data_IF_383320488862
#
_entry.id   IF_383320488862
#
_cell.length_a   1.000
_cell.length_b   1.000
_cell.length_c   1.000
_cell.angle_alpha   90.00
_cell.angle_beta   90.00
_cell.angle_gamma   90.00
#
_symmetry.space_group_name_H-M   'P 1'
#
loop_
_entity.id
_entity.type
_entity.pdbx_description
1 polymer ?
#
# COMPACT_ATOMS: atom_id res chain seq x y z
N UNK A 1 3.17 -4.84 26.85
CA UNK A 1 1.45 -5.05 26.58
C UNK A 1 1.07 -3.55 27.17
N UNK A 2 0.81 -2.67 26.08
CA UNK A 2 0.23 -1.05 26.39
C UNK A 2 -0.79 -0.89 26.00
N UNK A 3 -1.87 -0.94 26.67
CA UNK A 3 -3.15 -0.65 26.83
C UNK A 3 -4.07 0.82 26.94
N UNK A 4 -4.34 1.46 25.85
CA UNK A 4 -4.61 2.68 25.70
C UNK A 4 -6.49 2.71 25.80
N UNK A 5 -6.59 3.23 27.31
CA UNK A 5 -7.69 3.24 27.65
C UNK A 5 -8.43 4.32 26.93
N UNK A 6 -9.74 4.47 26.33
CA UNK A 6 -10.53 5.18 26.07
C UNK A 6 -11.48 5.29 26.48
N UNK A 7 -12.42 6.01 27.29
CA UNK A 7 -13.22 6.27 28.85
C UNK A 7 -14.63 6.21 27.72
N UNK A 8 -14.38 6.53 26.42
CA UNK A 8 -16.07 6.88 25.95
C UNK A 8 -16.22 5.90 24.70
N UNK A 9 -15.54 4.59 24.87
CA UNK A 9 -15.84 3.31 23.61
C UNK A 9 -16.47 1.96 24.63
N UNK A 10 -17.64 1.20 24.16
CA UNK A 10 -17.77 0.51 24.49
C UNK A 10 -17.01 -0.90 24.16
N UNK A 11 -15.94 -0.86 23.35
CA UNK A 11 -15.33 -1.93 23.25
C UNK A 11 -13.77 -1.35 22.81
N UNK A 12 -12.72 -2.54 23.06
CA UNK A 12 -11.24 -2.38 23.43
C UNK A 12 -10.60 -3.25 22.65
N UNK A 13 -9.79 -2.66 21.75
CA UNK A 13 -8.83 -3.58 21.07
C UNK A 13 -7.34 -3.74 21.67
N UNK A 14 -7.02 -4.92 21.96
CA UNK A 14 -6.03 -5.47 22.71
C UNK A 14 -5.07 -6.23 21.44
N UNK A 15 -4.10 -5.29 21.20
CA UNK A 15 -3.15 -5.93 20.24
C UNK A 15 -2.09 -6.79 20.95
N UNK A 16 -2.22 -7.62 20.60
CA UNK A 16 -1.11 -8.68 20.94
C UNK A 16 -0.36 -9.10 19.72
N UNK A 17 0.97 -8.75 19.55
CA UNK A 17 2.27 -8.89 18.54
C UNK A 17 1.74 -10.07 17.58
N UNK A 18 1.30 -10.30 16.67
CA UNK A 18 0.53 -11.17 15.91
C UNK A 18 -0.71 -11.63 15.47
N UNK A 19 -1.64 -11.60 16.61
CA UNK A 19 -2.96 -11.71 15.97
C UNK A 19 -3.67 -10.29 16.87
N UNK A 20 -4.47 -10.16 15.97
CA UNK A 20 -5.81 -9.02 16.46
C UNK A 20 -6.96 -10.53 16.97
N UNK A 21 -7.49 -10.30 17.87
CA UNK A 21 -8.73 -10.60 18.82
C UNK A 21 -9.66 -9.62 19.26
N UNK A 22 -11.08 -10.14 18.93
CA UNK A 22 -11.46 -9.04 19.63
C UNK A 22 -11.99 -9.54 21.78
N UNK A 23 -11.77 -8.74 22.37
CA UNK A 23 -12.30 -9.27 23.56
C UNK A 23 -13.25 -9.14 24.47
N UNK A 24 -13.91 -9.87 24.66
CA UNK A 24 -15.19 -9.08 24.88
C UNK A 24 -14.85 -8.98 26.42
N UNK A 25 -15.34 -7.37 26.82
CA UNK A 25 -15.62 -7.40 28.44
C UNK A 25 -16.83 -6.92 28.60
N UNK A 26 -17.37 -6.48 29.87
CA UNK A 26 -18.37 -5.68 30.49
C UNK A 26 -17.57 -4.96 31.76
N UNK A 27 -18.31 -3.66 31.29
CA UNK A 27 -17.91 -2.64 32.45
C UNK A 27 -18.50 -2.54 33.77
N UNK A 28 -18.28 -3.09 34.56
CA UNK A 28 -18.99 -2.71 35.91
C UNK A 28 -18.16 -2.14 36.93
N UNK A 29 -18.65 -1.04 37.65
CA UNK A 29 -18.20 -0.25 38.64
C UNK A 29 -16.54 0.49 38.46
N UNK A 30 -16.85 0.74 37.33
CA UNK A 30 -15.73 1.95 36.42
C UNK A 30 -14.70 0.29 35.97
N UNK A 31 -14.43 -0.66 36.04
CA UNK A 31 -13.82 -1.84 35.84
C UNK A 31 -14.04 -2.48 34.92
N UNK A 32 -12.98 -2.91 33.93
CA UNK A 32 -13.04 -4.13 33.12
C UNK A 32 -13.36 -5.56 33.60
N UNK A 33 -14.12 -6.23 33.29
CA UNK A 33 -14.60 -7.77 33.86
C UNK A 33 -14.68 -8.38 32.48
N UNK A 34 -13.47 -8.91 33.02
CA UNK A 34 -13.78 -10.36 31.49
C UNK A 34 -13.60 -11.44 31.94
N UNK A 35 -14.91 -11.90 31.37
CA UNK A 35 -15.82 -13.53 31.30
C UNK A 35 -14.93 -14.47 31.13
N UNK A 36 -14.11 -14.75 32.04
CA UNK A 36 -13.04 -15.67 32.05
C UNK A 36 -13.58 -17.40 31.85
N UNK A 37 -15.05 -17.20 31.92
CA UNK A 37 -15.65 -18.85 32.40
C UNK A 37 -16.23 -18.87 30.96
N UNK A 38 -15.68 -18.65 29.60
CA UNK A 38 -16.51 -19.40 28.31
C UNK A 38 -15.27 -19.80 27.72
N UNK A 39 -14.86 -21.44 28.24
CA UNK A 39 -13.86 -22.07 27.93
C UNK A 39 -14.38 -22.05 26.34
N UNK A 40 -13.47 -22.11 25.22
CA UNK A 40 -13.79 -22.35 23.84
C UNK A 40 -14.98 -23.14 23.58
N UNK A 41 -16.04 -22.48 23.28
CA UNK A 41 -16.90 -23.05 22.14
C UNK A 41 -18.05 -22.00 21.84
N UNK A 42 -17.48 -20.19 21.34
CA UNK A 42 -18.48 -19.98 20.75
C UNK A 42 -18.89 -20.45 19.50
N UNK A 43 -19.90 -21.47 19.80
CA UNK A 43 -21.09 -21.76 18.62
C UNK A 43 -21.84 -20.44 18.97
N UNK A 44 -21.71 -18.91 17.79
CA UNK A 44 -22.90 -18.23 17.93
C UNK A 44 -23.88 -18.72 17.14
N UNK A 45 -24.80 -19.39 17.83
CA UNK A 45 -25.89 -19.74 17.50
C UNK A 45 -26.92 -18.46 17.05
N UNK A 46 -26.74 -17.15 16.93
CA UNK A 46 -27.72 -16.35 16.61
C UNK A 46 -27.42 -15.46 15.35
N UNK A 47 -27.02 -15.98 14.36
CA UNK A 47 -27.18 -15.42 13.24
C UNK A 47 -27.30 -16.94 11.76
N UNK A 48 -28.75 -16.71 11.67
CA UNK A 48 -29.35 -17.49 11.03
C UNK A 48 -28.78 -17.17 9.45
N UNK A 49 -27.19 -16.54 8.69
CA UNK A 49 -27.34 -16.42 7.61
C UNK A 49 -26.51 -17.62 6.94
N UNK A 50 -27.76 -18.02 6.20
CA UNK A 50 -26.23 -19.42 4.83
C UNK A 50 -25.16 -19.11 4.93
N UNK A 51 -24.36 -19.72 5.61
CA UNK A 51 -22.94 -19.57 5.29
C UNK A 51 -22.46 -20.90 4.46
N UNK A 52 -21.70 -20.06 3.41
CA UNK A 52 -21.16 -20.86 2.42
C UNK A 52 -19.96 -21.47 2.43
N UNK A 53 -20.29 -22.89 3.01
CA UNK A 53 -18.87 -24.09 3.24
C UNK A 53 -17.52 -24.17 2.34
N UNK A 54 -16.43 -24.43 2.57
CA UNK A 54 -15.33 -24.62 1.57
C UNK A 54 -15.63 -26.01 0.88
N UNK A 55 -16.70 -26.72 0.68
CA UNK A 55 -17.02 -27.28 -0.36
C UNK A 55 -17.80 -27.49 -0.98
N UNK A 56 -18.52 -25.92 -1.09
CA UNK A 56 -19.30 -25.21 -2.08
C UNK A 56 -18.24 -25.06 -2.90
N UNK A 57 -16.89 -24.00 -2.25
CA UNK A 57 -16.31 -23.50 -2.97
C UNK A 57 -14.78 -23.55 -3.85
N UNK A 58 -14.38 -25.28 -3.12
CA UNK A 58 -13.15 -25.85 -3.26
C UNK A 58 -12.90 -25.79 -5.12
N UNK A 59 -14.27 -25.94 -5.76
CA UNK A 59 -13.94 -26.58 -7.25
C UNK A 59 -13.95 -25.16 -8.15
N UNK A 60 -14.18 -23.87 -7.44
CA UNK A 60 -14.53 -22.80 -8.81
C UNK A 60 -13.16 -21.80 -8.84
N UNK A 61 -13.03 -22.21 -9.81
CA UNK A 61 -11.76 -21.57 -10.57
C UNK A 61 -12.23 -20.15 -10.83
N UNK A 62 -11.47 -18.88 -10.04
CA UNK A 62 -11.60 -17.12 -9.91
C UNK A 62 -11.16 -17.09 -11.36
N UNK A 63 -10.51 -17.36 -12.26
CA UNK A 63 -10.03 -17.15 -13.70
C UNK A 63 -11.02 -17.56 -14.73
N UNK A 64 -11.81 -18.67 -13.89
CA UNK A 64 -12.89 -18.84 -15.48
C UNK A 64 -14.05 -19.56 -14.18
N UNK A 65 -15.00 -18.70 -14.07
CA UNK A 65 -16.20 -18.35 -13.24
C UNK A 65 -17.38 -17.86 -13.73
N UNK A 66 -18.05 -17.89 -13.38
CA UNK A 66 -19.67 -17.31 -13.31
C UNK A 66 -19.42 -15.80 -12.81
N UNK A 67 -20.83 -15.07 -12.66
CA UNK A 67 -20.67 -13.83 -11.27
C UNK A 67 -21.20 -14.63 -10.29
N UNK A 68 -22.34 -15.50 -10.55
CA UNK A 68 -23.18 -16.08 -9.27
C UNK A 68 -21.53 -17.14 -8.55
N UNK A 69 -21.25 -17.94 -8.96
CA UNK A 69 -19.59 -18.73 -8.45
C UNK A 69 -18.71 -17.65 -7.59
N UNK A 70 -18.56 -16.35 -8.37
CA UNK A 70 -17.76 -15.36 -6.98
C UNK A 70 -18.62 -15.21 -6.42
N UNK A 71 -19.65 -14.36 -6.04
CA UNK A 71 -20.56 -14.14 -5.84
C UNK A 71 -20.30 -15.32 -4.24
N UNK A 72 -20.44 -16.30 -4.57
CA UNK A 72 -20.50 -17.72 -3.08
C UNK A 72 -18.84 -18.06 -2.85
N UNK A 73 -17.93 -17.25 -3.62
CA UNK A 73 -16.32 -16.93 -3.11
C UNK A 73 -16.20 -15.93 -2.51
N UNK A 74 -17.22 -15.00 -2.72
CA UNK A 74 -17.15 -13.76 -1.86
C UNK A 74 -17.69 -13.84 -0.42
N UNK A 75 -18.78 -14.41 -0.67
CA UNK A 75 -19.80 -14.71 0.83
C UNK A 75 -18.52 -15.87 1.68
N UNK A 76 -18.36 -16.52 0.87
CA UNK A 76 -17.03 -17.51 1.89
C UNK A 76 -16.59 -17.22 2.08
N UNK A 77 -15.64 -15.91 1.90
CA UNK A 77 -14.25 -15.49 2.35
C UNK A 77 -14.65 -14.52 3.74
N UNK A 78 -15.85 -13.61 3.18
CA UNK A 78 -16.27 -12.87 4.05
C UNK A 78 -16.77 -13.63 5.31
N UNK A 79 -16.91 -14.44 5.24
CA UNK A 79 -17.66 -15.31 6.31
C UNK A 79 -16.54 -15.96 7.34
N UNK A 80 -15.35 -16.05 6.82
CA UNK A 80 -14.34 -16.48 7.46
C UNK A 80 -13.47 -15.64 8.19
N UNK A 81 -13.28 -14.39 7.36
CA UNK A 81 -12.00 -13.55 8.28
C UNK A 81 -12.90 -11.70 8.25
N UNK A 82 -12.80 -11.21 9.06
CA UNK A 82 -13.21 -9.35 9.05
C UNK A 82 -12.22 -8.93 7.87
N UNK A 83 -11.55 -9.27 7.98
CA UNK A 83 -10.36 -8.33 6.90
C UNK A 83 -10.65 -8.38 5.45
N UNK A 84 -11.83 -9.45 5.15
CA UNK A 84 -12.18 -9.60 3.68
C UNK A 84 -14.04 -8.72 3.78
N UNK A 85 -13.88 -7.95 4.90
CA UNK A 85 -15.51 -7.45 4.73
C UNK A 85 -15.65 -6.59 3.47
N UNK A 86 -16.31 -6.79 3.13
CA UNK A 86 -16.91 -5.90 1.83
C UNK A 86 -18.20 -5.14 1.69
N UNK A 87 -18.14 -4.06 0.50
CA UNK A 87 -20.18 -3.77 0.39
C UNK A 87 -20.88 -4.90 -0.89
N UNK A 88 -21.35 -5.43 -0.37
CA UNK A 88 -22.32 -6.13 -1.14
C UNK A 88 -23.19 -5.40 -2.07
N UNK A 89 -23.74 -4.14 -1.87
CA UNK A 89 -24.04 -3.73 -2.49
C UNK A 89 -23.48 -3.08 -4.11
N UNK A 90 -22.27 -3.21 -3.58
CA UNK A 90 -21.05 -2.80 -4.69
C UNK A 90 -20.87 -4.29 -5.35
N UNK A 91 -20.36 -5.09 -5.10
CA UNK A 91 -20.27 -6.13 -5.48
C UNK A 91 -21.43 -6.41 -6.90
N UNK A 92 -22.65 -6.63 -5.99
CA UNK A 92 -23.84 -6.53 -6.27
C UNK A 92 -24.20 -5.65 -8.14
N UNK A 93 -23.66 -4.35 -7.86
CA UNK A 93 -24.28 -3.48 -8.96
C UNK A 93 -22.82 -4.00 -10.12
N UNK A 94 -22.02 -4.78 -10.16
CA UNK A 94 -21.04 -5.48 -10.89
C UNK A 94 -21.95 -6.03 -12.01
N UNK A 95 -23.19 -6.64 -11.54
CA UNK A 95 -23.98 -8.26 -11.82
C UNK A 95 -24.39 -7.85 -13.05
N UNK A 96 -24.94 -6.54 -13.81
CA UNK A 96 -25.58 -6.10 -14.77
C UNK A 96 -24.49 -5.99 -15.88
N UNK A 97 -23.59 -6.29 -15.57
CA UNK A 97 -22.14 -6.02 -16.42
C UNK A 97 -22.07 -7.71 -17.11
N UNK A 98 -22.78 -8.78 -16.79
CA UNK A 98 -22.11 -10.26 -16.88
C UNK A 98 -23.48 -10.92 -17.22
N UNK A 99 -23.40 -11.54 -18.40
CA UNK A 99 -24.54 -12.71 -18.73
C UNK A 99 -24.84 -13.40 -17.16
N UNK A 100 -25.63 -13.99 -17.34
CA UNK A 100 -25.72 -15.43 -16.11
C UNK A 100 -24.83 -16.23 -16.36
N UNK A 101 -24.59 -16.54 -17.37
CA UNK A 101 -23.78 -17.81 -17.86
C UNK A 101 -22.23 -17.33 -18.40
N UNK A 102 -21.95 -16.15 -18.52
CA UNK A 102 -20.78 -15.65 -18.61
C UNK A 102 -19.45 -16.14 -17.83
N UNK A 103 -18.33 -17.07 -18.58
CA UNK A 103 -16.86 -17.16 -17.58
C UNK A 103 -16.54 -16.35 -17.77
N UNK A 104 -15.89 -15.72 -16.68
CA UNK A 104 -14.97 -14.73 -16.35
C UNK A 104 -14.03 -14.98 -15.95
N UNK A 105 -12.78 -14.17 -16.03
CA UNK A 105 -11.51 -13.96 -14.75
C UNK A 105 -11.80 -12.79 -14.15
N UNK A 106 -12.49 -13.34 -12.84
CA UNK A 106 -12.70 -12.37 -11.76
C UNK A 106 -11.73 -12.04 -11.48
N UNK A 107 -9.89 -12.26 -11.18
CA UNK A 107 -9.07 -11.78 -10.94
C UNK A 107 -8.84 -10.63 -11.66
N UNK A 108 -8.38 -11.00 -12.57
CA UNK A 108 -8.42 -9.94 -13.62
C UNK A 108 -9.09 -8.95 -13.83
N UNK A 109 -10.66 -9.42 -13.84
CA UNK A 109 -11.22 -8.16 -13.55
C UNK A 109 -10.93 -7.05 -12.64
N UNK A 110 -11.23 -7.89 -11.09
CA UNK A 110 -11.19 -6.58 -10.66
C UNK A 110 -9.83 -5.93 -9.96
N UNK A 111 -8.73 -6.79 -10.51
CA UNK A 111 -7.51 -6.72 -10.39
C UNK A 111 -7.53 -4.92 -11.77
N UNK A 112 -8.00 -5.16 -12.81
CA UNK A 112 -8.04 -4.23 -13.76
C UNK A 112 -9.12 -3.07 -13.40
N UNK A 113 -10.25 -3.24 -12.76
CA UNK A 113 -10.89 -2.36 -12.57
C UNK A 113 -10.86 -1.09 -11.29
N UNK A 114 -9.65 -2.28 -10.26
CA UNK A 114 -9.23 -1.15 -9.12
C UNK A 114 -7.86 -0.43 -10.00
N UNK A 115 -7.32 -0.62 -10.93
CA UNK A 115 -6.60 -0.33 -11.66
C UNK A 115 -6.49 1.08 -12.25
N UNK A 116 -7.78 0.86 -13.25
CA UNK A 116 -8.50 2.03 -14.11
C UNK A 116 -9.10 2.98 -12.45
N UNK A 117 -9.71 2.59 -11.58
CA UNK A 117 -9.96 3.63 -10.48
C UNK A 117 -8.96 4.51 -10.15
N UNK A 118 -7.53 3.88 -10.01
CA UNK A 118 -6.24 4.40 -9.45
C UNK A 118 -6.28 5.50 -10.39
N UNK A 119 -6.17 5.30 -12.35
CA UNK A 119 -5.94 6.12 -12.89
C UNK A 119 -6.56 7.51 -13.30
N UNK A 120 -8.09 7.12 -13.08
CA UNK A 120 -8.94 8.20 -12.87
C UNK A 120 -9.29 8.81 -11.77
N UNK A 121 -7.97 8.83 -10.76
CA UNK A 121 -8.07 9.47 -9.32
C UNK A 121 -9.59 8.75 -8.41
N UNK A 122 -9.99 7.88 -8.93
CA UNK A 122 -11.12 7.94 -7.94
C UNK A 122 -11.00 6.52 -6.76
N UNK A 123 -10.37 7.34 -6.20
CA UNK A 123 -9.59 6.63 -5.07
C UNK A 123 -10.87 5.86 -4.17
N UNK A 124 -11.78 6.67 -3.55
CA UNK A 124 -13.14 6.20 -2.38
C UNK A 124 -13.18 4.96 -3.68
N UNK A 125 -13.87 4.89 -4.90
CA UNK A 125 -13.86 3.42 -4.96
C UNK A 125 -12.77 2.35 -5.53
N UNK A 126 -11.87 2.70 -5.38
CA UNK A 126 -10.26 2.02 -5.74
C UNK A 126 -10.75 1.10 -4.16
N UNK A 127 -10.43 2.04 -3.18
CA UNK A 127 -10.69 1.02 -1.98
C UNK A 127 -11.75 0.39 -1.83
N UNK A 128 -12.95 0.92 -2.00
CA UNK A 128 -14.37 -0.31 -1.77
C UNK A 128 -13.73 -1.11 -3.10
N UNK A 129 -13.25 -1.15 -4.14
CA UNK A 129 -12.83 -2.69 -5.27
C UNK A 129 -11.39 -3.68 -4.05
N UNK A 130 -10.73 -2.74 -3.47
CA UNK A 130 -9.59 -4.02 -3.05
C UNK A 130 -9.64 -5.06 -2.03
N UNK A 131 -10.89 -5.11 -1.58
CA UNK A 131 -11.24 -5.88 -0.95
C UNK A 131 -11.61 -7.15 -1.75
N UNK A 132 -12.38 -7.09 -2.89
CA UNK A 132 -12.91 -7.89 -3.63
C UNK A 132 -12.21 -8.35 -4.50
N UNK A 133 -10.47 -7.29 -5.00
CA UNK A 133 -9.64 -7.91 -5.70
C UNK A 133 -9.07 -9.00 -5.06
N UNK A 134 -8.80 -8.38 -3.21
CA UNK A 134 -7.94 -9.58 -2.35
C UNK A 134 -8.90 -10.41 -2.66
N UNK A 135 -10.43 -10.67 -2.30
CA UNK A 135 -10.30 -12.25 -2.64
C UNK A 135 -10.07 -12.92 -3.22
N UNK A 136 -10.45 -12.81 -4.85
CA UNK A 136 -10.00 -13.58 -5.97
C UNK A 136 -8.50 -13.38 -5.68
N UNK A 137 -7.57 -12.77 -5.28
CA UNK A 137 -6.20 -13.32 -5.19
C UNK A 137 -6.20 -14.05 -4.04
N UNK A 138 -6.66 -14.21 -2.71
CA UNK A 138 -6.80 -15.25 -1.63
C UNK A 138 -7.74 -16.66 -2.30
N UNK A 139 -8.60 -16.94 -2.99
CA UNK A 139 -8.93 -18.09 -3.66
C UNK A 139 -8.40 -18.59 -4.46
N UNK A 140 -7.24 -17.78 -5.39
CA UNK A 140 -6.04 -18.21 -6.07
C UNK A 140 -5.19 -18.91 -5.65
N UNK A 141 -4.95 -18.45 -4.09
CA UNK A 141 -3.26 -18.70 -3.37
C UNK A 141 -4.17 -20.45 -2.60
N UNK A 142 -5.69 -20.26 -2.28
CA UNK A 142 -6.09 -21.46 -1.90
C UNK A 142 -6.29 -22.40 -3.14
N UNK A 143 -6.32 -22.45 -3.72
CA UNK A 143 -6.61 -23.24 -5.13
C UNK A 143 -4.90 -23.70 -5.63
N UNK A 144 -4.16 -22.50 -5.44
CA UNK A 144 -3.19 -22.92 -5.83
C UNK A 144 -1.80 -24.11 -4.91
N UNK A 145 -2.41 -23.96 -3.39
CA UNK A 145 -1.64 -24.14 -2.25
C UNK A 145 -2.37 -25.15 -1.50
N UNK A 146 -1.98 -26.44 -0.98
CA UNK A 146 -2.62 -27.13 -0.15
C UNK A 146 -3.06 -26.53 1.44
N UNK A 147 -4.49 -26.07 1.19
CA UNK A 147 -4.68 -25.71 2.64
C UNK A 147 -4.41 -26.33 3.70
N UNK A 148 -3.78 -26.31 4.24
CA UNK A 148 -3.32 -26.66 6.17
C UNK A 148 -4.29 -26.18 7.08
N UNK A 149 -5.43 -26.94 6.62
CA UNK A 149 -7.00 -26.82 8.15
C UNK A 149 -7.42 -27.92 8.11
N UNK A 150 -7.91 -28.56 9.33
CA UNK A 150 -8.90 -29.18 9.70
C UNK A 150 -10.57 -28.78 9.05
N UNK A 151 -10.84 -29.51 8.65
CA UNK A 151 -12.63 -29.05 7.85
C UNK A 151 -13.45 -30.17 9.25
N UNK A 152 -14.33 -29.37 9.43
CA UNK A 152 -15.95 -30.57 9.91
C UNK A 152 -16.77 -31.23 8.87
N UNK A 153 -17.22 -32.09 9.06
CA UNK A 153 -17.83 -33.15 8.00
C UNK A 153 -19.24 -32.23 6.95
N UNK A 154 -19.13 -30.92 7.53
CA UNK A 154 -19.77 -29.93 7.06
C UNK A 154 -19.32 -28.70 6.28
N UNK A 155 -17.59 -29.19 5.93
CA UNK A 155 -16.89 -28.53 5.10
C UNK A 155 -16.65 -26.84 5.79
N UNK A 156 -16.65 -27.08 6.95
CA UNK A 156 -15.96 -25.51 7.69
C UNK A 156 -14.48 -25.89 8.46
N UNK A 157 -13.75 -25.10 7.98
CA UNK A 157 -12.61 -24.87 9.10
C UNK A 157 -12.59 -25.03 10.46
N UNK A 158 -12.59 -25.62 11.54
CA UNK A 158 -12.09 -25.78 12.49
C UNK A 158 -11.48 -24.61 13.26
N UNK A 159 -10.78 -24.10 12.57
CA UNK A 159 -9.68 -22.99 12.89
C UNK A 159 -9.49 -22.04 11.95
N UNK A 160 -9.51 -20.85 11.99
CA UNK A 160 -9.01 -19.35 11.31
C UNK A 160 -7.73 -19.93 10.45
N UNK A 161 -7.83 -20.10 8.92
CA UNK A 161 -6.59 -20.40 8.39
C UNK A 161 -6.24 -18.91 7.39
N UNK A 162 -6.82 -18.10 8.28
CA UNK A 162 -6.53 -16.54 7.65
C UNK A 162 -6.08 -15.79 8.72
N UNK A 163 -5.18 -16.43 9.91
CA UNK A 163 -4.97 -15.68 11.03
C UNK A 163 -3.63 -15.37 10.72
N UNK A 164 -2.62 -15.62 9.64
CA UNK A 164 -1.56 -14.80 9.10
C UNK A 164 -1.60 -14.05 8.08
N UNK A 165 -0.82 -12.54 8.20
CA UNK A 165 -0.64 -11.59 7.29
C UNK A 165 -0.18 -12.07 6.25
N UNK A 166 0.73 -13.38 6.18
CA UNK A 166 1.35 -13.83 5.12
C UNK A 166 0.38 -14.81 4.35
N UNK A 167 -0.69 -15.59 4.86
CA UNK A 167 -1.61 -16.34 4.65
C UNK A 167 -2.87 -15.17 3.56
N UNK A 168 -3.09 -14.13 4.04
CA UNK A 168 -4.01 -12.91 3.49
C UNK A 168 -3.88 -12.39 2.19
N UNK A 169 -2.70 -12.66 1.32
CA UNK A 169 -2.26 -12.47 0.52
C UNK A 169 -1.88 -10.71 0.09
N UNK A 170 -0.69 -10.43 0.17
CA UNK A 170 -0.61 -8.98 0.12
C UNK A 170 -0.70 -8.18 -0.60
N UNK A 171 -2.20 -8.16 -0.73
CA UNK A 171 -2.77 -7.32 -2.33
C UNK A 171 -2.75 -5.38 -1.80
N UNK A 172 -1.19 -5.67 -1.86
CA UNK A 172 -0.82 -4.02 -1.97
C UNK A 172 -1.37 -2.97 -2.39
N UNK A 173 -2.10 -1.63 -1.85
CA UNK A 173 -1.80 -0.94 -2.44
C UNK A 173 -0.99 -0.40 -3.90
N UNK A 174 -1.29 -0.33 -5.02
CA UNK A 174 -0.74 0.43 -6.07
C UNK A 174 0.49 1.73 -5.69
N UNK A 175 1.88 1.39 -5.94
CA UNK A 175 2.85 2.03 -5.25
C UNK A 175 3.02 3.34 -6.10
N UNK A 176 3.02 4.81 -6.09
CA UNK A 176 3.13 5.94 -6.60
C UNK A 176 4.60 6.14 -6.66
N UNK A 177 5.46 5.61 -5.70
CA UNK A 177 6.50 5.77 -5.92
C UNK A 177 7.44 4.47 -4.70
N UNK A 178 8.20 3.61 -4.55
CA UNK A 178 9.18 3.01 -3.62
C UNK A 178 10.79 3.20 -4.20
N UNK A 179 11.50 3.30 -2.66
CA UNK A 179 12.38 2.63 -2.81
C UNK A 179 13.72 2.79 -1.19
N UNK A 180 14.71 2.53 -0.72
CA UNK A 180 15.19 2.66 0.43
C UNK A 180 16.67 3.75 -0.04
N UNK A 181 16.09 4.42 1.10
CA UNK A 181 17.34 6.04 1.30
C UNK A 181 17.58 5.71 2.57
N UNK A 182 19.10 6.07 2.35
CA UNK A 182 20.33 6.07 3.67
C UNK A 182 19.83 7.51 4.32
N UNK A 183 19.23 8.14 5.29
CA UNK A 183 18.92 9.44 5.70
C UNK A 183 19.65 9.15 7.41
N UNK A 184 20.58 10.21 7.46
CA UNK A 184 21.69 10.64 8.30
C UNK A 184 22.19 9.26 8.66
N UNK A 185 22.50 7.97 7.99
CA UNK A 185 23.38 7.16 8.27
C UNK A 185 22.63 5.96 8.91
N UNK A 186 21.08 5.63 8.38
CA UNK A 186 20.31 4.92 8.70
C UNK A 186 18.96 4.69 7.32
N UNK A 187 19.02 3.48 7.01
CA UNK A 187 18.45 3.00 6.00
C UNK A 187 16.69 3.03 6.35
N UNK A 188 16.25 3.61 5.08
CA UNK A 188 14.47 3.70 5.47
C UNK A 188 14.13 3.28 3.93
N UNK A 189 12.68 2.42 4.15
CA UNK A 189 12.20 1.74 3.01
C UNK A 189 11.21 3.11 2.97
N UNK A 190 11.04 3.83 1.93
CA UNK A 190 10.06 4.42 1.98
C UNK A 190 9.03 3.85 0.34
N UNK A 191 7.57 4.18 0.82
CA UNK A 191 6.47 3.97 -0.32
C UNK A 191 5.85 5.03 -0.15
N UNK A 192 5.09 5.49 -1.02
CA UNK A 192 4.21 6.66 -1.36
C UNK A 192 2.94 5.68 -2.57
N UNK A 193 1.30 5.69 -1.80
CA UNK A 193 0.56 5.51 -2.46
C UNK A 193 -0.70 6.92 -2.51
N UNK A 194 -1.40 6.72 -3.21
CA UNK A 194 -2.97 7.56 -3.32
C UNK A 194 -3.70 7.18 -1.45
N UNK A 195 -3.64 9.01 -1.27
CA UNK A 195 -4.71 8.47 0.36
C UNK A 195 -6.46 8.27 -0.35
N UNK A 196 -6.95 7.92 0.46
CA UNK A 196 -8.98 7.41 -0.26
C UNK A 196 -9.03 8.73 -0.33
N UNK A 197 -8.99 9.65 0.05
CA UNK A 197 -9.60 10.75 -0.43
C UNK A 197 -8.82 11.95 -1.57
N UNK A 198 -7.74 11.44 -1.81
CA UNK A 198 -7.55 11.99 -3.49
C UNK A 198 -8.45 12.08 -4.60
N UNK A 199 -8.15 12.40 -5.10
CA UNK A 199 -9.36 13.22 -6.55
C UNK A 199 -8.11 13.19 -7.39
N UNK A 200 -8.77 13.71 -8.78
CA UNK A 200 -8.38 14.16 -9.76
C UNK A 200 -7.77 15.76 -9.91
N UNK A 201 -8.70 16.52 -9.23
CA UNK A 201 -8.91 17.76 -9.30
C UNK A 201 -7.56 18.35 -7.32
N UNK A 202 -7.76 17.51 -6.92
CA UNK A 202 -6.85 17.46 -5.40
C UNK A 202 -6.32 15.84 -5.16
N UNK A 203 -5.28 15.76 -5.61
CA UNK A 203 -4.21 14.50 -5.49
C UNK A 203 -3.64 14.55 -3.78
N UNK A 204 -4.11 13.39 -3.48
CA UNK A 204 -3.33 13.20 -2.39
C UNK A 204 -2.73 11.86 -1.83
N UNK A 205 -1.40 12.15 -1.85
CA UNK A 205 -0.55 10.80 -1.62
C UNK A 205 0.09 10.77 -0.43
N UNK A 206 -0.21 9.67 0.15
CA UNK A 206 0.01 8.46 1.54
C UNK A 206 1.71 8.55 1.35
N UNK A 207 2.63 9.04 2.26
CA UNK A 207 3.71 8.60 1.92
C UNK A 207 3.93 7.52 3.44
N UNK A 208 4.48 6.41 3.65
CA UNK A 208 5.06 5.54 4.65
C UNK A 208 6.31 5.50 4.86
N UNK A 209 6.91 5.31 5.79
CA UNK A 209 8.55 5.35 6.34
C UNK A 209 8.35 4.15 7.08
N UNK A 210 9.03 3.19 6.74
CA UNK A 210 9.81 1.82 7.54
C UNK A 210 10.91 1.65 8.06
N UNK A 211 11.51 1.48 9.17
CA UNK A 211 13.05 1.28 9.24
C UNK A 211 13.25 0.04 8.71
N UNK A 212 14.66 -0.04 7.32
CA UNK A 212 15.28 -1.39 6.84
C UNK A 212 15.31 -2.47 7.78
N UNK A 213 16.04 -1.61 8.75
CA UNK A 213 16.88 -2.71 9.94
C UNK A 213 15.77 -3.36 10.85
N UNK A 214 14.68 -3.04 11.11
CA UNK A 214 13.82 -3.33 11.75
C UNK A 214 12.17 -3.91 11.66
N UNK A 215 11.38 -4.62 11.47
CA UNK A 215 10.31 -5.55 10.61
C UNK A 215 9.39 -4.04 11.98
N UNK A 216 10.02 -2.94 12.51
CA UNK A 216 8.79 -1.78 13.39
C UNK A 216 9.70 -0.53 12.51
N UNK A 217 8.29 -0.72 11.44
CA UNK A 217 7.45 0.38 10.74
C UNK A 217 7.63 1.79 11.83
N UNK A 218 8.32 2.84 11.42
CA UNK A 218 8.64 3.79 12.10
C UNK A 218 6.85 4.70 11.55
N UNK A 219 6.24 4.28 13.26
CA UNK A 219 4.72 4.36 12.85
C UNK A 219 4.45 6.12 12.37
N UNK A 220 4.19 6.23 11.04
CA UNK A 220 4.06 7.46 10.12
C UNK A 220 3.64 7.64 9.18
N UNK A 221 1.92 7.90 8.88
CA UNK A 221 1.52 8.01 7.42
C UNK A 221 1.44 9.24 7.41
N UNK A 222 2.13 10.13 6.22
CA UNK A 222 2.36 11.31 5.67
C UNK A 222 1.13 11.70 4.95
N UNK A 223 0.53 12.40 5.00
CA UNK A 223 -0.83 12.51 4.52
C UNK A 223 -0.34 14.22 3.88
N UNK A 224 -0.22 14.11 2.27
CA UNK A 224 0.45 15.23 1.47
C UNK A 224 -0.45 15.79 0.47
N UNK A 225 -0.99 16.37 0.63
CA UNK A 225 -1.51 17.60 -0.64
C UNK A 225 -0.84 18.45 -1.62
N UNK A 226 -0.97 17.44 -2.51
CA UNK A 226 0.13 17.88 -3.90
C UNK A 226 0.24 19.10 -4.33
N UNK A 227 -1.27 19.96 -4.32
CA UNK A 227 -1.45 20.88 -4.77
C UNK A 227 -1.60 22.38 -3.99
N UNK A 228 -0.97 21.87 -2.38
CA UNK A 228 -0.74 22.63 -1.19
C UNK A 228 0.45 22.67 -1.07
N UNK A 229 1.65 22.23 -2.14
CA UNK A 229 3.00 22.09 -1.75
C UNK A 229 3.92 23.52 -1.57
N UNK A 230 4.14 24.89 -1.47
CA UNK A 230 5.09 25.53 -1.17
C UNK A 230 6.72 24.99 -1.56
N UNK A 231 6.61 24.60 -3.12
CA UNK A 231 8.09 24.48 -3.74
C UNK A 231 9.22 25.37 -3.11
N UNK A 232 8.95 26.33 -3.15
CA UNK A 232 10.24 27.43 -1.81
C UNK A 232 10.24 26.66 -0.47
N UNK A 233 9.28 26.48 0.02
CA UNK A 233 9.67 26.09 1.84
C UNK A 233 8.85 24.74 1.74
N UNK A 234 9.45 23.57 0.98
CA UNK A 234 8.65 22.03 0.89
C UNK A 234 10.04 21.42 1.86
N UNK A 235 9.05 20.24 2.40
CA UNK A 235 10.01 18.93 3.36
C UNK A 235 10.70 18.29 2.06
N UNK A 236 11.85 17.25 2.45
CA UNK A 236 12.19 16.39 1.61
C UNK A 236 10.80 14.98 1.67
N UNK A 237 10.06 15.13 2.28
CA UNK A 237 9.03 13.93 2.64
C UNK A 237 7.73 14.78 1.52
N UNK A 238 7.59 16.06 1.59
CA UNK A 238 6.74 16.47 0.53
C UNK A 238 7.00 16.38 -1.16
N UNK A 239 8.39 16.84 -0.84
CA UNK A 239 8.88 16.82 -2.36
C UNK A 239 9.13 15.01 -2.95
N UNK A 240 9.15 14.11 -1.88
CA UNK A 240 9.01 12.73 -2.57
C UNK A 240 7.98 12.30 -2.85
N UNK A 241 6.23 13.06 -2.16
CA UNK A 241 5.66 12.53 -3.02
C UNK A 241 5.00 13.72 -3.97
N UNK A 242 5.30 14.60 -4.26
CA UNK A 242 5.28 15.62 -5.27
C UNK A 242 5.70 14.52 -6.25
N UNK A 243 6.97 14.41 -6.33
CA UNK A 243 8.18 13.66 -7.59
C UNK A 243 6.71 12.22 -8.08
N UNK A 244 7.03 11.20 -6.76
CA UNK A 244 6.19 10.11 -7.06
C UNK A 244 4.88 10.62 -7.91
N UNK A 245 3.92 11.32 -7.07
CA UNK A 245 2.62 11.54 -7.90
C UNK A 245 2.90 12.53 -9.59
N UNK A 246 3.80 13.24 -9.91
CA UNK A 246 4.40 13.75 -10.85
C UNK A 246 4.82 12.75 -11.89
N UNK A 247 5.64 12.30 -11.42
CA UNK A 247 6.94 10.92 -12.03
C UNK A 247 5.65 9.57 -12.41
N UNK A 248 4.64 9.17 -11.64
CA UNK A 248 3.55 8.08 -11.71
C UNK A 248 2.13 8.64 -12.95
N UNK A 249 2.16 9.95 -13.03
CA UNK A 249 1.22 10.82 -14.37
C UNK A 249 2.19 10.10 -15.37
N UNK A 250 3.62 10.73 -15.81
CA UNK A 250 4.25 10.24 -17.01
C UNK A 250 4.64 9.21 -17.45
N UNK A 251 4.57 8.01 -16.58
CA UNK A 251 4.43 6.51 -16.44
C UNK A 251 3.60 6.01 -16.77
N UNK A 252 3.18 5.45 -17.96
CA UNK A 252 1.76 4.79 -18.18
C UNK A 252 1.57 3.44 -17.15
N UNK A 253 2.63 3.01 -16.71
CA UNK A 253 2.83 1.76 -16.08
C UNK A 253 3.70 1.49 -14.80
N UNK A 254 3.60 2.60 -13.99
CA UNK A 254 3.47 3.03 -12.74
C UNK A 254 3.44 2.22 -12.04
N UNK A 255 2.65 1.28 -11.73
CA UNK A 255 2.01 0.45 -11.05
C UNK A 255 2.81 -0.76 -11.32
N UNK A 256 3.34 -0.78 -12.56
CA UNK A 256 4.56 -2.44 -12.26
C UNK A 256 5.82 -2.14 -11.91
N UNK A 257 6.45 -0.98 -12.41
CA UNK A 257 7.65 -0.34 -12.51
C UNK A 257 8.17 0.15 -11.17
N UNK A 258 7.14 0.48 -9.94
CA UNK A 258 7.17 0.90 -9.02
C UNK A 258 7.66 2.41 -8.56
N UNK A 259 8.00 3.28 -9.65
CA UNK A 259 9.09 4.11 -9.84
C UNK A 259 10.54 4.35 -9.21
N UNK A 260 11.08 3.18 -9.43
CA UNK A 260 12.08 2.89 -8.60
C UNK A 260 13.48 3.84 -9.12
N UNK A 261 13.45 4.25 -10.16
CA UNK A 261 14.33 5.20 -11.03
C UNK A 261 13.39 6.74 -10.85
N UNK A 262 12.86 7.27 -9.49
CA UNK A 262 12.32 8.38 -9.78
C UNK A 262 12.84 9.56 -9.72
N UNK A 263 12.34 10.77 -10.06
CA UNK A 263 12.82 11.55 -9.91
C UNK A 263 13.89 12.54 -8.65
N UNK A 264 12.57 12.02 -7.54
CA UNK A 264 13.27 12.20 -6.11
C UNK A 264 14.49 11.72 -6.08
N UNK A 265 14.63 10.00 -6.19
CA UNK A 265 15.87 9.20 -6.50
C UNK A 265 17.05 9.74 -6.98
N UNK A 266 16.85 10.18 -8.05
CA UNK A 266 17.46 11.15 -8.92
C UNK A 266 18.64 12.48 -8.24
N UNK A 267 17.54 13.40 -7.37
CA UNK A 267 17.78 13.91 -7.03
C UNK A 267 18.93 13.81 -5.47
N UNK A 268 18.01 12.20 -4.64
CA UNK A 268 18.40 12.37 -3.59
C UNK A 268 20.35 11.57 -3.76
N UNK A 269 20.32 10.72 -4.98
CA UNK A 269 21.86 10.43 -5.37
C UNK A 269 22.87 11.67 -5.27
N UNK A 270 21.92 12.44 -6.07
CA UNK A 270 22.95 13.58 -6.31
C UNK A 270 24.01 14.28 -5.06
N UNK A 271 23.18 13.76 -3.68
CA UNK A 271 23.69 14.70 -2.35
C UNK A 271 23.13 16.15 -1.90
N UNK A 272 22.20 16.22 -3.05
CA UNK A 272 21.67 17.84 -2.59
C UNK A 272 20.77 18.37 -1.50
N UNK A 273 20.39 16.92 -0.97
CA UNK A 273 19.70 17.28 0.33
C UNK A 273 21.25 16.81 1.42
N UNK A 274 20.61 17.75 2.25
CA UNK A 274 21.84 17.97 3.50
C UNK A 274 20.95 17.13 4.91
N UNK A 275 21.19 16.01 5.16
CA UNK A 275 20.66 15.40 6.29
C UNK A 275 21.03 15.19 6.82
N UNK A 276 20.98 14.84 8.56
CA UNK A 276 21.42 14.87 9.77
C UNK A 276 20.78 13.54 10.11
N UNK A 277 19.32 13.31 10.28
CA UNK A 277 18.28 12.38 10.10
C UNK A 277 17.24 12.81 9.39
N UNK A 278 16.03 11.49 10.38
CA UNK A 278 15.05 11.12 9.62
C UNK A 278 14.10 12.60 9.97
N UNK A 279 14.02 13.65 10.91
CA UNK A 279 13.25 14.72 11.33
C UNK A 279 14.09 15.86 10.05
N UNK A 280 15.08 15.71 9.57
CA UNK A 280 15.69 16.64 8.81
C UNK A 280 14.90 16.23 7.34
N UNK A 281 14.49 14.85 7.10
CA UNK A 281 13.76 14.32 6.17
C UNK A 281 12.14 14.71 5.91
N UNK A 282 11.87 14.57 7.39
CA UNK A 282 10.10 15.32 7.35
C UNK A 282 9.55 16.22 7.97
N UNK A 283 10.65 17.19 8.60
CA UNK A 283 10.44 18.49 8.99
C UNK A 283 11.61 19.65 8.67
N UNK A 284 12.42 19.31 7.94
CA UNK A 284 13.84 20.67 7.84
C UNK A 284 12.91 21.21 6.17
N UNK A 285 12.65 21.99 6.18
CA UNK A 285 12.28 23.07 4.93
C UNK A 285 13.51 23.14 4.06
N UNK A 286 13.45 23.19 2.79
CA UNK A 286 14.30 23.28 1.61
C UNK A 286 13.28 24.29 0.25
N UNK A 287 14.25 24.49 -0.33
CA UNK A 287 14.05 25.59 -1.50
C UNK A 287 13.96 24.49 -2.96
N UNK A 288 13.35 23.94 -3.51
CA UNK A 288 13.52 23.19 -4.60
C UNK A 288 14.44 23.66 -5.80
N UNK A 289 14.33 24.80 -5.73
CA UNK A 289 14.98 25.72 -6.83
C UNK A 289 16.81 25.23 -5.98
N UNK A 290 17.24 25.80 -5.07
CA UNK A 290 18.05 25.49 -4.90
C UNK A 290 19.19 23.92 -4.71
N UNK A 291 18.07 23.16 -4.18
CA UNK A 291 18.15 21.73 -4.33
C UNK A 291 18.38 21.23 -5.37
N UNK A 292 18.25 21.92 -6.17
CA UNK A 292 18.22 21.06 -8.03
C UNK A 292 19.34 22.05 -8.63
N UNK A 293 19.63 23.04 -8.13
CA UNK A 293 20.62 23.99 -8.30
C UNK A 293 22.15 23.16 -8.19
N UNK A 294 21.91 22.95 -6.66
CA UNK A 294 23.30 21.99 -6.03
C UNK A 294 23.10 20.22 -6.59
N UNK A 295 22.03 19.86 -6.76
CA UNK A 295 21.85 18.73 -7.37
C UNK A 295 22.66 18.90 -9.01
N UNK A 296 22.10 19.88 -9.83
CA UNK A 296 23.04 19.66 -10.80
C UNK A 296 24.63 20.14 -10.75
N UNK A 297 24.74 20.60 -10.18
CA UNK A 297 26.26 21.28 -10.08
C UNK A 297 26.95 19.99 -9.47
N UNK A 298 26.72 19.31 -8.67
CA UNK A 298 27.33 17.86 -7.89
C UNK A 298 27.24 16.58 -8.98
N UNK A 299 26.16 16.56 -9.75
CA UNK A 299 26.31 15.80 -11.30
C UNK A 299 27.57 15.96 -12.49
N UNK A 300 27.56 17.31 -12.50
CA UNK A 300 28.28 17.98 -13.32
C UNK A 300 29.88 17.80 -13.25
N UNK A 301 30.26 17.58 -11.82
CA UNK A 301 31.22 17.54 -11.07
C UNK A 301 32.04 16.28 -11.33
N UNK A 302 31.01 15.36 -11.12
CA UNK A 302 31.07 13.83 -11.35
C UNK A 302 31.63 13.66 -12.64
N UNK A 303 30.37 14.22 -13.87
CA UNK A 303 31.09 14.26 -14.74
C UNK A 303 32.44 14.33 -15.28
N UNK A 304 33.04 15.64 -15.03
CA UNK A 304 34.35 15.95 -14.95
C UNK A 304 35.23 15.26 -14.74
N UNK A 305 34.92 14.35 -13.41
CA UNK A 305 35.33 13.77 -12.83
C UNK A 305 35.92 11.94 -13.28
N UNK A 306 34.91 11.68 -13.91
CA UNK A 306 34.86 10.62 -15.33
C UNK A 306 35.26 11.02 -16.13
N UNK A 307 35.15 11.53 -17.14
CA UNK A 307 36.32 12.49 -18.25
C UNK A 307 37.62 12.20 -18.10
N UNK A 308 37.93 12.71 -16.19
CA UNK A 308 39.19 12.42 -16.37
C UNK A 308 39.97 10.82 -16.24
N UNK A 309 38.96 9.91 -16.18
CA UNK A 309 39.51 8.87 -15.87
C UNK A 309 39.67 7.63 -14.70
N UNK A 310 38.97 8.30 -13.45
CA UNK A 310 39.18 7.98 -12.09
C UNK A 310 37.38 7.64 -11.86
N UNK A 311 37.13 6.57 -12.34
CA UNK A 311 35.79 5.56 -11.57
C UNK A 311 36.06 4.55 -11.80
N UNK A 312 36.06 3.80 -10.25
CA UNK A 312 36.20 2.36 -10.32
C UNK A 312 34.94 2.64 -9.66
N UNK A 313 33.83 1.82 -10.85
CA UNK A 313 32.03 1.53 -10.68
C UNK A 313 32.16 -0.07 -9.88
N UNK A 314 32.85 0.00 -8.82
CA UNK A 314 33.12 -1.52 -8.36
C UNK A 314 31.92 -1.18 -6.83
N UNK A 315 32.02 0.15 -6.16
CA UNK A 315 31.27 0.30 -5.10
C UNK A 315 30.06 0.90 -5.33
N UNK A 316 29.15 1.29 -6.37
CA UNK A 316 28.15 1.39 -6.27
C UNK A 316 27.47 1.24 -7.41
N UNK A 317 26.09 -0.46 -7.57
CA UNK A 317 25.61 -0.84 -8.36
C UNK A 317 25.01 -0.42 -9.49
N UNK A 318 24.86 1.23 -9.69
CA UNK A 318 24.47 1.69 -10.85
C UNK A 318 25.57 2.47 -11.49
N UNK A 319 26.08 1.82 -12.76
CA UNK A 319 27.61 2.96 -13.27
C UNK A 319 26.70 3.86 -14.18
N UNK A 320 27.05 4.99 -13.35
CA UNK A 320 26.54 6.39 -14.06
C UNK A 320 27.07 6.46 -15.39
N UNK A 321 25.69 5.89 -16.51
CA UNK A 321 25.71 5.97 -18.04
C UNK A 321 25.84 7.62 -18.61
N UNK A 322 26.53 8.14 -19.27
CA UNK A 322 27.11 9.10 -19.92
C UNK A 322 25.49 9.96 -20.38
N UNK A 323 24.26 8.88 -20.41
CA UNK A 323 22.98 8.91 -20.69
C UNK A 323 22.23 9.28 -19.29
N UNK A 324 22.33 8.36 -18.85
CA UNK A 324 21.48 8.71 -17.27
C UNK A 324 22.08 10.10 -17.04
N UNK A 325 23.81 10.90 -16.99
CA UNK A 325 23.99 12.01 -16.60
C UNK A 325 23.17 13.01 -16.99
N UNK A 326 23.37 13.08 -18.85
CA UNK A 326 22.78 14.02 -19.86
C UNK A 326 20.73 13.48 -19.39
N UNK A 327 20.06 12.35 -18.77
CA UNK A 327 18.80 12.32 -18.66
C UNK A 327 18.35 13.23 -17.41
N UNK A 328 19.01 12.68 -16.38
CA UNK A 328 18.92 13.90 -14.93
C UNK A 328 19.70 15.19 -15.21
N UNK A 329 20.39 15.83 -16.05
CA UNK A 329 20.31 17.27 -16.33
C UNK A 329 19.27 17.72 -17.03
N UNK A 330 18.61 16.78 -18.18
CA UNK A 330 17.62 17.74 -18.74
C UNK A 330 16.59 17.45 -17.63
N UNK A 331 16.10 16.52 -16.70
CA UNK A 331 15.06 16.78 -15.99
C UNK A 331 14.93 17.48 -15.34
N UNK A 332 16.55 17.94 -14.76
CA UNK A 332 16.46 19.07 -13.47
C UNK A 332 16.32 20.69 -14.50
N UNK A 333 16.70 20.54 -15.35
CA UNK A 333 16.92 21.60 -16.57
C UNK A 333 14.80 22.18 -16.77
N UNK A 334 14.57 21.10 -17.12
CA UNK A 334 12.63 21.15 -17.00
C UNK A 334 12.02 21.57 -15.85
N UNK A 335 12.43 21.42 -14.83
CA UNK A 335 11.87 21.93 -13.46
C UNK A 335 12.46 23.23 -13.20
N UNK A 336 13.59 23.40 -13.33
CA UNK A 336 14.48 24.61 -13.05
C UNK A 336 13.91 25.93 -14.09
N UNK A 337 13.05 25.78 -15.58
CA UNK A 337 12.64 26.15 -15.99
C UNK A 337 11.26 26.62 -15.40
N UNK A 338 10.23 25.63 -15.04
CA UNK A 338 9.05 26.14 -14.92
C UNK A 338 9.09 26.45 -13.20
N UNK A 339 9.68 26.26 -12.42
CA UNK A 339 10.37 27.19 -10.96
C UNK A 339 10.49 28.64 -11.38
N UNK A 340 11.18 28.72 -12.07
CA UNK A 340 11.67 30.16 -12.51
C UNK A 340 10.36 31.22 -13.51
N UNK A 341 9.57 30.77 -14.23
CA UNK A 341 8.20 31.22 -14.13
C UNK A 341 7.52 32.03 -13.35
N UNK A 342 7.58 31.33 -12.19
CA UNK A 342 7.27 32.14 -11.27
C UNK A 342 7.77 33.25 -9.98
#
# INVERSE_FOLDING_TARGET
>A
MSVIYDVNRESLWAHRVNEISSLNYNVEDNKAVFDIDAGANITDASQNTPRISYFDVQNINIHACTFDDFCDVAEFLRGSCNAFDYDKSLLESFRNQFEPEQIIDFYEFFDDYRLQCAQKGNMVLYHEVVPLAQMAENMMWMSNNEIIGELTSDGFFTTNIFSDVCSLGFYGNYRLGEGAYDIGGNLYDLYAEYDIESTEENPIVAVTISDFGSENRISGKYVVEINSIDLKKATPIELYAYFSYYDSKSNEDWYNDYNYDSTFRRIYNSNAFELEGIEDFTDKQVNLFDVLTKAKAGIISQEDSAIKGKLNFSKYLNAYTKKYIERCLEIYDEILTRLGEE
#
